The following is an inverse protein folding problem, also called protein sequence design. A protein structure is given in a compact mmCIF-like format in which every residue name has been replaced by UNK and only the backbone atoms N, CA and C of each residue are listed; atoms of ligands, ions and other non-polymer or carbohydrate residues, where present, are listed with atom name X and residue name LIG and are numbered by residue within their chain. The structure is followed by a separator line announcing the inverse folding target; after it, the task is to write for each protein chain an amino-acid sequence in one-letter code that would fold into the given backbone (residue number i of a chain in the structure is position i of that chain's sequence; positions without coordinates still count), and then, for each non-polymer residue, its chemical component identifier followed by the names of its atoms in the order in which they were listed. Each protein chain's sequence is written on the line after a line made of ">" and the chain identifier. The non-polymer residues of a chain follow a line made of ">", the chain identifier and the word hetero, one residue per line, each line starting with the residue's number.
data_IF_050188508284
#
_entry.id   IF_050188508284
#
_cell.length_a   1.000
_cell.length_b   1.000
_cell.length_c   1.000
_cell.angle_alpha   90.00
_cell.angle_beta   90.00
_cell.angle_gamma   90.00
#
_symmetry.space_group_name_H-M   'P 1'
#
loop_
_entity.id
_entity.type
_entity.pdbx_description
1 polymer ?
#
# COMPACT_ATOMS: atom_id res chain seq x y z
N UNK A 1 5.16 -2.99 7.90
CA UNK A 1 4.32 -2.80 6.87
C UNK A 1 2.64 -2.28 6.82
N UNK A 2 2.68 -1.26 6.07
CA UNK A 2 1.01 -0.27 6.41
C UNK A 2 -0.30 -0.72 5.12
N UNK A 3 0.66 -2.13 4.17
CA UNK A 3 -0.18 -2.56 2.97
C UNK A 3 0.54 -3.22 2.26
N UNK A 4 -0.02 -3.36 1.04
CA UNK A 4 0.49 -3.72 -0.59
C UNK A 4 -0.07 -2.47 -1.50
N UNK A 5 0.89 -2.91 -2.46
CA UNK A 5 0.97 -1.98 -3.89
C UNK A 5 0.99 -2.70 -4.77
N UNK A 6 -0.09 -2.96 -5.84
CA UNK A 6 -0.37 -3.37 -7.28
C UNK A 6 0.02 -2.92 -8.00
N UNK A 7 1.10 -3.19 -9.34
CA UNK A 7 1.44 -2.93 -9.88
C UNK A 7 2.66 -4.04 -10.91
N UNK A 8 3.55 -3.30 -11.41
CA UNK A 8 4.24 -4.01 -12.54
C UNK A 8 5.62 -4.64 -12.06
N UNK A 9 6.36 -5.41 -12.21
CA UNK A 9 7.25 -6.03 -11.90
C UNK A 9 8.52 -4.70 -12.45
N UNK A 10 8.35 -4.42 -13.89
CA UNK A 10 9.27 -3.55 -14.56
C UNK A 10 9.17 -2.06 -13.65
N UNK A 11 8.36 -1.65 -12.52
CA UNK A 11 8.16 -0.63 -11.99
C UNK A 11 8.77 -0.71 -10.54
N UNK A 12 9.83 -2.07 -10.37
CA UNK A 12 10.43 -2.42 -9.45
C UNK A 12 11.52 -1.16 -8.69
N UNK A 13 12.62 -0.57 -9.73
CA UNK A 13 13.64 0.29 -9.53
C UNK A 13 13.24 1.45 -8.90
N UNK A 14 11.86 1.92 -9.89
CA UNK A 14 11.81 3.26 -9.50
C UNK A 14 10.95 3.54 -8.05
N UNK A 15 10.11 2.01 -7.81
CA UNK A 15 9.12 2.03 -6.63
C UNK A 15 10.24 2.18 -5.55
N UNK A 16 11.43 1.33 -5.06
CA UNK A 16 11.88 0.72 -4.52
C UNK A 16 13.41 2.07 -4.60
N UNK A 17 13.36 2.96 -5.30
CA UNK A 17 14.25 4.34 -4.90
C UNK A 17 13.61 5.34 -4.41
N UNK A 18 12.07 5.18 -4.34
CA UNK A 18 11.19 6.05 -3.58
C UNK A 18 10.28 6.72 -4.49
N UNK A 19 8.95 7.13 -3.74
CA UNK A 19 8.00 7.60 -4.22
C UNK A 19 8.41 9.12 -4.80
N UNK A 20 7.85 9.92 -5.86
CA UNK A 20 7.98 10.93 -6.31
C UNK A 20 6.52 11.07 -7.26
N UNK A 21 6.53 12.53 -6.73
CA UNK A 21 5.19 13.07 -7.70
C UNK A 21 5.56 13.31 -9.27
N UNK A 22 6.96 13.39 -9.40
CA UNK A 22 6.96 13.39 -11.20
C UNK A 22 6.69 11.95 -11.89
N UNK A 23 6.45 10.94 -11.03
CA UNK A 23 5.83 9.86 -11.77
C UNK A 23 4.69 9.72 -10.95
N UNK A 24 3.65 10.41 -11.20
CA UNK A 24 2.54 10.43 -11.20
C UNK A 24 1.54 9.06 -12.23
N UNK A 25 0.85 8.43 -11.66
CA UNK A 25 -0.20 7.65 -12.03
C UNK A 25 -0.70 7.63 -13.19
N UNK A 26 -1.03 6.63 -14.71
CA UNK A 26 -1.95 7.34 -15.26
C UNK A 26 -2.94 8.25 -15.14
N UNK A 27 -2.95 9.01 -16.21
CA UNK A 27 -3.58 10.87 -16.49
C UNK A 27 -5.54 10.01 -15.73
N UNK A 28 -6.02 8.70 -16.14
CA UNK A 28 -7.24 7.88 -16.05
C UNK A 28 -7.36 7.19 -14.67
N UNK A 29 -5.83 7.02 -14.23
CA UNK A 29 -6.16 6.90 -13.05
C UNK A 29 -5.99 8.17 -11.91
N UNK A 30 -5.75 9.21 -12.54
CA UNK A 30 -5.55 9.84 -11.26
C UNK A 30 -7.29 11.17 -11.34
N UNK A 31 -7.76 10.65 -12.81
CA UNK A 31 -9.20 11.54 -13.02
C UNK A 31 -10.22 10.50 -12.03
N UNK A 32 -10.27 9.41 -11.72
CA UNK A 32 -10.47 8.69 -10.76
C UNK A 32 -10.33 8.50 -9.60
N UNK A 33 -9.02 8.49 -8.86
CA UNK A 33 -8.83 8.40 -7.85
C UNK A 33 -7.88 9.97 -7.12
N UNK A 34 -7.81 10.99 -8.00
CA UNK A 34 -6.95 12.13 -7.24
C UNK A 34 -5.48 11.36 -7.45
N UNK A 35 -4.90 12.45 -7.09
CA UNK A 35 -3.13 12.15 -7.67
C UNK A 35 -2.75 11.81 -6.03
N UNK A 36 -1.87 10.70 -5.87
CA UNK A 36 -1.64 9.93 -4.73
C UNK A 36 -0.71 8.84 -5.37
N UNK A 37 -0.14 8.32 -4.16
CA UNK A 37 0.06 6.53 -4.28
C UNK A 37 -1.19 5.68 -3.47
N UNK A 38 -1.36 4.95 -4.27
CA UNK A 38 -2.02 4.03 -3.36
C UNK A 38 -1.81 2.37 -3.44
N UNK A 39 -2.54 1.84 -1.93
CA UNK A 39 -2.23 0.58 -1.60
C UNK A 39 -3.29 -0.19 -0.92
N UNK A 40 -3.30 -1.12 -1.12
CA UNK A 40 -4.59 -2.08 0.33
C UNK A 40 -4.00 -2.77 1.19
N UNK A 41 -4.84 -2.28 2.08
CA UNK A 41 -4.42 -3.21 3.30
C UNK A 41 -4.64 -5.16 3.16
N UNK A 42 -5.43 -5.29 2.31
CA UNK A 42 -5.12 -7.30 2.26
C UNK A 42 -4.39 -6.93 0.56
N UNK A 43 -3.36 -8.17 0.60
CA UNK A 43 -2.17 -8.54 -0.30
C UNK A 43 -3.64 -8.86 -1.58
N UNK A 44 -4.78 -9.52 -1.54
CA UNK A 44 -5.84 -9.92 -2.65
C UNK A 44 -6.23 -8.81 -3.60
N UNK A 45 -6.31 -7.34 -2.66
CA UNK A 45 -6.81 -6.41 -3.11
C UNK A 45 -5.87 -5.54 -4.22
N UNK A 46 -4.44 -5.29 -3.32
CA UNK A 46 -3.60 -4.94 -4.53
C UNK A 46 -3.10 -6.20 -6.03
N UNK A 47 -3.09 -7.24 -5.30
CA UNK A 47 -3.29 -8.40 -6.48
C UNK A 47 -4.08 -8.02 -7.74
N UNK A 48 -5.22 -7.68 -7.81
CA UNK A 48 -6.40 -7.65 -8.40
C UNK A 48 -5.86 -6.41 -9.36
N UNK A 49 -5.52 -5.24 -8.18
CA UNK A 49 -4.35 -4.47 -9.07
C UNK A 49 -3.60 -4.40 -9.96
N UNK A 50 -2.75 -5.42 -9.44
CA UNK A 50 -1.93 -5.43 -10.40
C UNK A 50 -2.01 -6.27 -11.57
N UNK A 51 -3.38 -6.76 -12.11
CA UNK A 51 -3.78 -7.28 -13.61
C UNK A 51 -4.15 -6.52 -14.40
N UNK A 52 -4.25 -5.10 -13.82
CA UNK A 52 -4.06 -3.75 -14.93
C UNK A 52 -2.82 -3.58 -15.78
N UNK A 53 -1.29 -3.94 -14.41
CA UNK A 53 -0.27 -4.46 -15.61
C UNK A 53 -0.09 -5.43 -16.29
N UNK A 54 -1.10 -6.49 -16.31
CA UNK A 54 -1.12 -7.62 -17.34
C UNK A 54 -1.80 -7.67 -18.77
N UNK A 55 -3.02 -6.42 -18.35
CA UNK A 55 -3.50 -5.71 -19.69
C UNK A 55 -2.88 -5.17 -20.26
N UNK A 56 -1.71 -4.24 -19.86
CA UNK A 56 -0.50 -3.38 -20.61
C UNK A 56 0.71 -4.13 -21.14
N UNK A 57 0.44 -5.73 -21.06
CA UNK A 57 1.93 -6.17 -21.43
C UNK A 57 2.98 -6.00 -20.61
N UNK A 58 2.86 -6.41 -18.95
CA UNK A 58 3.70 -5.90 -18.52
C UNK A 58 3.87 -7.20 -17.12
N UNK A 59 4.54 -7.31 -16.32
CA UNK A 59 4.77 -8.37 -15.48
C UNK A 59 4.12 -7.89 -14.32
N UNK A 60 2.36 -8.66 -13.50
CA UNK A 60 2.32 -8.05 -12.69
C UNK A 60 2.61 -8.55 -11.46
N UNK A 61 2.86 -7.43 -10.39
CA UNK A 61 3.33 -7.64 -9.41
C UNK A 61 3.30 -7.33 -8.38
N UNK A 62 3.03 -7.48 -6.69
CA UNK A 62 2.67 -7.38 -5.14
C UNK A 62 3.70 -6.41 -4.69
N UNK A 63 3.85 -5.80 -4.34
CA UNK A 63 4.91 -4.51 -3.29
C UNK A 63 4.28 -4.68 -1.88
N UNK A 64 5.42 -4.63 -1.20
CA UNK A 64 4.70 -4.28 0.22
C UNK A 64 5.00 -2.76 0.57
N UNK A 65 4.54 -2.37 0.87
CA UNK A 65 4.60 -0.71 1.52
C UNK A 65 4.81 -0.66 3.07
N UNK A 66 5.58 0.41 3.60
CA UNK A 66 5.93 0.47 4.72
C UNK A 66 5.83 2.13 5.20
N UNK A 67 5.69 2.19 6.15
CA UNK A 67 5.94 3.82 6.50
C UNK A 67 6.90 3.43 7.47
N UNK A 68 7.79 4.53 7.84
CA UNK A 68 8.46 5.28 9.36
C UNK A 68 7.71 4.77 10.48
N UNK A 69 8.15 4.21 11.38
CA UNK A 69 7.59 3.86 12.59
C UNK A 69 6.92 5.20 13.26
N UNK A 70 7.50 6.38 13.47
CA UNK A 70 7.65 7.81 14.16
C UNK A 70 6.06 7.85 13.10
N UNK A 71 5.89 7.86 11.62
CA UNK A 71 4.77 8.60 11.26
C UNK A 71 3.51 7.32 11.35
N UNK A 72 3.98 6.04 11.22
CA UNK A 72 2.86 4.84 11.67
C UNK A 72 2.21 5.08 13.00
N UNK A 73 3.00 5.68 13.83
CA UNK A 73 2.30 6.18 15.28
C UNK A 73 1.15 6.98 14.94
N UNK A 74 1.52 8.10 14.18
CA UNK A 74 0.68 9.36 13.76
C UNK A 74 -0.64 9.18 12.92
N UNK A 75 -0.73 7.85 11.99
CA UNK A 75 -1.76 7.64 11.82
C UNK A 75 -2.83 7.38 12.72
N UNK A 76 -3.73 8.44 12.88
CA UNK A 76 -4.89 8.41 14.08
C UNK A 76 -5.96 8.57 13.55
N UNK A 77 -7.38 7.87 13.08
CA UNK A 77 -8.46 8.04 12.89
C UNK A 77 -8.78 9.33 13.36
N UNK A 78 -9.10 10.47 12.14
CA UNK A 78 -9.54 11.79 12.68
C UNK A 78 -8.53 12.80 12.31
N UNK A 79 -7.31 12.56 12.03
CA UNK A 79 -6.19 13.05 12.13
C UNK A 79 -4.92 13.30 10.47
N UNK A 80 -5.97 12.96 9.28
CA UNK A 80 -5.48 12.89 8.27
C UNK A 80 -5.50 13.98 6.81
N UNK A 81 -4.77 14.58 7.27
CA UNK A 81 -4.46 16.01 5.96
C UNK A 81 -3.92 15.26 4.31
N UNK A 82 -3.30 14.01 4.85
CA UNK A 82 -2.53 13.33 3.97
C UNK A 82 -2.87 12.01 3.48
N UNK A 83 -3.96 11.16 4.30
CA UNK A 83 -3.96 9.71 3.81
C UNK A 83 -5.44 9.80 3.97
N UNK A 84 -5.85 9.38 2.62
CA UNK A 84 -7.28 8.79 2.26
C UNK A 84 -7.60 7.87 1.83
N UNK A 85 -9.46 7.25 2.19
CA UNK A 85 -9.26 6.09 1.99
C UNK A 85 -10.78 6.32 0.43
N UNK A 86 -10.18 6.20 -0.66
CA UNK A 86 -11.14 5.11 -1.79
C UNK A 86 -11.62 3.93 -2.12
N UNK A 87 -12.88 3.95 -1.67
CA UNK A 87 -13.52 2.35 -1.81
C UNK A 87 -12.81 1.57 -0.25
N UNK A 88 -12.04 0.69 -0.95
CA UNK A 88 -11.03 -0.21 -0.05
C UNK A 88 -9.40 0.23 -0.30
N UNK A 89 -8.90 0.92 -1.39
CA UNK A 89 -7.46 1.75 -1.53
C UNK A 89 -7.36 2.57 -0.33
N UNK A 90 -6.17 2.67 0.23
CA UNK A 90 -5.58 3.93 1.02
C UNK A 90 -4.77 4.62 0.09
N UNK A 91 -4.85 5.93 -0.05
CA UNK A 91 -4.01 6.71 -0.46
C UNK A 91 -3.03 7.26 0.21
N UNK A 92 -1.65 8.09 -0.14
CA UNK A 92 -0.78 8.58 0.27
C UNK A 92 -0.45 9.85 -0.40
N UNK A 93 -0.75 11.14 0.63
CA UNK A 93 -0.66 12.47 -0.14
C UNK A 93 0.65 12.56 -0.97
N UNK A 94 1.09 13.32 -1.52
CA UNK A 94 2.51 13.59 -2.44
C UNK A 94 3.21 14.07 -1.51
N UNK A 95 2.89 14.50 -0.70
CA UNK A 95 4.08 15.56 0.44
C UNK A 95 4.38 14.64 1.42
N UNK A 96 3.85 12.82 1.50
CA UNK A 96 4.17 12.25 2.35
C UNK A 96 5.03 10.83 1.79
N UNK A 97 5.39 11.36 0.82
CA UNK A 97 6.31 10.25 -0.39
C UNK A 97 7.52 9.80 0.65
N UNK A 98 8.39 10.74 0.82
CA UNK A 98 9.53 10.80 1.87
C UNK A 98 9.39 9.90 3.18
N UNK A 99 8.27 9.51 3.27
CA UNK A 99 8.02 8.97 4.84
C UNK A 99 7.75 7.19 4.50
N UNK A 100 7.51 6.95 2.94
CA UNK A 100 6.83 5.39 2.72
C UNK A 100 7.97 5.13 2.20
N UNK A 101 7.84 3.76 2.15
CA UNK A 101 8.88 3.01 1.04
C UNK A 101 7.91 1.41 1.07
N UNK A 102 8.48 1.84 -0.48
CA UNK A 102 8.24 0.24 -1.23
C UNK A 102 9.15 -0.13 -1.55
N UNK A 103 8.44 -1.78 -1.03
CA UNK A 103 9.14 -3.16 -1.42
C UNK A 103 9.12 -4.05 -2.42
N UNK A 104 9.57 -4.48 -3.37
CA UNK A 104 9.12 -5.74 -4.13
C UNK A 104 9.40 -6.84 -3.38
N UNK A 105 10.38 -7.26 -2.71
CA UNK A 105 10.16 -8.16 -1.92
C UNK A 105 9.39 -7.71 -0.19
N UNK A 106 8.54 -8.62 -0.13
CA UNK A 106 7.70 -8.27 1.24
C UNK A 106 7.91 -8.78 2.08
N UNK A 107 8.80 -8.02 3.07
CA UNK A 107 9.01 -8.67 4.58
C UNK A 107 7.55 -8.38 5.34
N UNK A 108 7.32 -9.49 5.33
CA UNK A 108 6.05 -9.28 6.49
C UNK A 108 7.01 -8.88 7.98
N UNK A 109 6.00 -8.35 9.06
CA UNK A 109 6.35 -7.87 9.95
C UNK A 109 6.56 -9.09 10.66
N UNK A 110 7.54 -9.15 11.60
CA UNK A 110 7.82 -10.53 12.85
C UNK A 110 7.04 -10.71 14.00
N UNK A 111 5.68 -11.12 13.57
CA UNK A 111 4.78 -11.10 14.59
C UNK A 111 4.96 -12.51 15.41
N UNK A 112 5.90 -11.80 16.62
CA UNK A 112 6.10 -13.02 17.68
C UNK A 112 4.76 -13.73 18.17
N UNK A 113 4.97 -14.61 17.64
CA UNK A 113 3.90 -15.64 18.04
C UNK A 113 2.26 -15.69 19.11
N UNK A 114 3.02 -14.63 19.87
CA UNK A 114 2.21 -14.88 20.87
C UNK A 114 0.88 -13.67 20.60
N UNK A 115 0.93 -13.08 19.57
CA UNK A 115 0.30 -11.82 19.49
C UNK A 115 -0.78 -12.26 18.22
N UNK A 116 0.10 -13.49 17.22
CA UNK A 116 -1.04 -14.08 16.43
C UNK A 116 -2.02 -15.05 16.84
N UNK A 117 -2.11 -15.20 18.09
CA UNK A 117 -3.09 -16.38 18.91
C UNK A 117 -4.08 -15.41 19.84
N UNK A 118 -3.49 -14.17 19.73
CA UNK A 118 -4.32 -13.07 20.09
C UNK A 118 -5.35 -12.39 19.30
N UNK A 119 -4.66 -12.39 18.15
CA UNK A 119 -5.13 -11.55 17.42
C UNK A 119 -6.95 -12.36 16.39
N UNK A 120 -5.96 -13.64 15.85
CA UNK A 120 -7.04 -14.67 16.01
C UNK A 120 -8.53 -14.76 16.76
N UNK A 121 -7.65 -14.76 18.22
CA UNK A 121 -8.73 -15.06 19.30
C UNK A 121 -9.90 -13.84 19.18
N UNK A 122 -9.43 -12.78 18.71
CA UNK A 122 -10.06 -11.50 19.03
C UNK A 122 -11.06 -11.87 17.19
N UNK A 123 -10.44 -11.99 16.17
CA UNK A 123 -11.24 -11.92 15.05
C UNK A 123 -12.18 -13.08 14.85
N UNK A 124 -12.12 -14.26 15.69
CA UNK A 124 -12.89 -15.29 16.20
C UNK A 124 -14.61 -14.76 16.73
N UNK A 125 -13.66 -14.23 17.84
CA UNK A 125 -14.93 -13.43 18.42
C UNK A 125 -15.49 -12.40 18.15
N UNK A 126 -15.20 -12.05 17.07
CA UNK A 126 -16.12 -10.42 15.60
C UNK A 126 -16.80 -11.39 14.61
N UNK A 127 -16.46 -12.92 14.65
CA UNK A 127 -17.19 -13.57 13.58
C UNK A 127 -17.04 -13.62 12.35
N UNK A 128 -15.75 -13.58 12.23
CA UNK A 128 -14.52 -13.73 10.83
C UNK A 128 -14.08 -14.59 11.01
#
# INVERSE_FOLDING_TARGET
>A
MIGYHGGALEHKDSLEAGLSSKFSGSASGQALMGEGFYFAHKFQLAAKSAGFAEARGLTPHVYGVYAEKREFLMFRKGFDNGYGRIGNAMMVDSRLFGKVVVRAEIEMPIIRRDSFFRQEARDKERGW
#
